data_IF_776472473475
#
_entry.id   IF_776472473475
#
_cell.length_a   1.000
_cell.length_b   1.000
_cell.length_c   1.000
_cell.angle_alpha   90.00
_cell.angle_beta   90.00
_cell.angle_gamma   90.00
#
_symmetry.space_group_name_H-M   'P 1'
#
loop_
_entity.id
_entity.type
_entity.pdbx_description
1 polymer ?
#
# COMPACT_ATOMS: atom_id res chain seq x y z
N UNK A 1 -6.28 -21.33 10.37
CA UNK A 1 -5.21 -20.81 11.02
C UNK A 1 -5.03 -19.57 11.35
N UNK A 2 -4.48 -18.18 11.72
CA UNK A 2 -4.43 -17.21 11.96
C UNK A 2 -2.91 -16.75 11.23
N UNK A 3 -2.81 -15.70 10.36
CA UNK A 3 -1.87 -15.43 9.41
C UNK A 3 -0.95 -14.08 10.02
N UNK A 4 0.49 -13.81 9.84
CA UNK A 4 0.88 -12.69 10.20
C UNK A 4 0.69 -11.91 9.58
N UNK A 5 0.43 -12.11 7.78
CA UNK A 5 1.01 -10.94 6.72
C UNK A 5 -0.01 -11.55 5.69
N UNK A 6 0.13 -10.52 5.07
CA UNK A 6 -0.56 -10.27 3.74
C UNK A 6 0.04 -9.68 2.37
N UNK A 7 0.28 -9.94 1.19
CA UNK A 7 0.55 -9.36 0.13
C UNK A 7 -1.18 -8.51 -0.26
N UNK A 8 -1.39 -7.47 -0.46
CA UNK A 8 -2.16 -6.76 -0.65
C UNK A 8 -2.32 -5.90 -2.21
N UNK A 9 -3.11 -6.51 -3.01
CA UNK A 9 -3.00 -5.71 -4.64
C UNK A 9 -3.44 -4.69 -4.34
N UNK A 10 -2.57 -3.11 -4.87
CA UNK A 10 -2.88 -1.87 -5.33
C UNK A 10 -3.12 -1.70 -6.34
N UNK A 11 -3.70 -0.23 -7.34
CA UNK A 11 -3.43 0.33 -8.20
C UNK A 11 -2.01 1.28 -8.11
N UNK A 12 -1.57 1.10 -9.28
CA UNK A 12 -0.35 1.63 -9.69
C UNK A 12 -0.57 3.39 -9.24
N UNK A 13 0.37 4.29 -8.51
CA UNK A 13 0.60 5.39 -8.15
C UNK A 13 1.92 5.82 -8.67
N UNK A 14 1.72 7.00 -9.23
CA UNK A 14 3.38 7.61 -9.34
C UNK A 14 3.79 8.61 -8.30
N UNK A 15 3.04 8.84 -7.01
CA UNK A 15 3.26 9.90 -6.55
C UNK A 15 3.10 9.05 -4.98
N UNK A 16 3.91 7.99 -5.31
CA UNK A 16 4.10 6.99 -3.62
C UNK A 16 3.04 6.83 -3.12
N UNK A 17 1.88 6.68 -3.48
CA UNK A 17 0.69 6.85 -3.04
C UNK A 17 0.41 7.68 -1.56
N UNK A 18 0.94 8.61 -1.61
CA UNK A 18 1.08 9.95 -0.96
C UNK A 18 -0.23 11.35 -1.24
N UNK A 19 -0.99 10.29 -2.20
CA UNK A 19 -2.60 11.29 -2.07
C UNK A 19 -2.77 11.45 -3.31
N UNK A 20 -3.54 12.35 -4.12
CA UNK A 20 -3.72 12.30 -5.59
C UNK A 20 -2.58 12.84 -6.13
N UNK A 21 -2.79 11.75 -7.08
CA UNK A 21 -1.73 11.29 -8.32
C UNK A 21 -2.46 11.99 -9.79
N UNK A 22 -2.20 13.14 -9.80
CA UNK A 22 -2.24 13.83 -11.10
C UNK A 22 -2.11 13.48 -12.28
N UNK A 23 -0.70 12.89 -12.42
CA UNK A 23 -0.29 12.32 -13.26
C UNK A 23 -1.25 11.41 -14.26
N UNK A 24 -1.59 10.01 -13.21
CA UNK A 24 -2.24 8.69 -13.58
C UNK A 24 -3.46 9.62 -13.55
N UNK A 25 -4.16 10.32 -12.97
CA UNK A 25 -5.70 10.83 -13.42
C UNK A 25 -5.60 11.52 -14.72
N UNK A 26 -4.75 12.76 -15.01
CA UNK A 26 -4.71 12.94 -16.60
C UNK A 26 -4.57 11.76 -17.60
N UNK A 27 -3.56 11.19 -16.93
CA UNK A 27 -3.31 9.47 -18.29
C UNK A 27 -4.69 9.40 -18.25
N UNK A 28 -5.93 8.95 -17.27
CA UNK A 28 -6.76 7.92 -17.49
C UNK A 28 -7.88 8.85 -17.96
N UNK A 29 -7.93 10.27 -17.85
CA UNK A 29 -8.96 10.93 -18.88
C UNK A 29 -8.63 10.68 -20.35
N UNK A 30 -7.13 10.83 -21.19
CA UNK A 30 -6.72 10.52 -22.35
C UNK A 30 -7.14 9.26 -22.68
N UNK A 31 -8.01 8.28 -21.89
CA UNK A 31 -8.09 6.93 -22.29
C UNK A 31 -7.03 6.27 -22.23
N UNK A 32 -5.42 6.57 -20.76
CA UNK A 32 -4.83 5.67 -21.08
C UNK A 32 -4.86 4.69 -19.46
N UNK A 33 -6.01 4.13 -18.72
CA UNK A 33 -5.77 3.98 -17.69
C UNK A 33 -4.55 3.49 -17.01
N UNK A 34 -3.92 4.19 -15.65
CA UNK A 34 -3.25 3.59 -15.18
C UNK A 34 -3.13 2.64 -14.14
N UNK A 35 -4.13 1.85 -14.56
CA UNK A 35 -4.34 0.05 -13.56
C UNK A 35 -5.94 -0.17 -13.84
N UNK A 36 -5.59 -1.50 -14.01
CA UNK A 36 -7.03 -2.38 -14.54
C UNK A 36 -7.61 -2.38 -13.29
N UNK A 37 -7.33 -1.94 -12.27
CA UNK A 37 -8.73 -2.05 -11.50
C UNK A 37 -10.35 -1.29 -12.09
N UNK A 38 -11.50 -1.96 -12.05
CA UNK A 38 -12.51 -1.46 -13.09
C UNK A 38 -12.86 -0.22 -12.29
N UNK A 39 -13.15 0.48 -10.80
CA UNK A 39 -12.87 1.59 -10.18
C UNK A 39 -12.10 2.61 -10.14
N UNK A 40 -10.69 2.53 -10.83
CA UNK A 40 -9.64 2.98 -11.22
C UNK A 40 -10.17 3.23 -12.95
N UNK A 41 -10.61 2.84 -13.26
CA UNK A 41 -10.87 3.08 -14.92
C UNK A 41 -12.32 3.53 -14.80
N UNK A 42 -13.16 3.37 -13.45
CA UNK A 42 -14.36 3.83 -13.96
C UNK A 42 -14.11 5.58 -13.56
N UNK A 43 -13.66 5.69 -12.50
CA UNK A 43 -13.43 7.14 -11.96
C UNK A 43 -12.10 7.40 -11.66
N UNK A 44 -10.98 7.00 -12.51
CA UNK A 44 -9.62 7.80 -12.66
C UNK A 44 -8.70 8.02 -12.03
N UNK A 45 -9.19 7.82 -10.46
CA UNK A 45 -8.53 7.19 -8.97
C UNK A 45 -8.38 6.19 -8.62
N UNK A 46 -7.65 5.94 -7.83
CA UNK A 46 -7.40 4.87 -6.82
C UNK A 46 -7.16 5.50 -5.48
N UNK A 47 -8.48 4.88 -4.35
CA UNK A 47 -8.62 5.20 -2.60
C UNK A 47 -7.34 4.77 -2.34
N UNK A 48 -6.56 3.92 -2.91
CA UNK A 48 -5.26 3.26 -2.08
C UNK A 48 -4.20 4.27 -2.68
N UNK A 49 -4.22 5.40 -3.65
CA UNK A 49 -3.27 6.29 -3.83
C UNK A 49 -3.53 7.16 -2.60
N UNK A 50 -3.98 7.23 -1.40
CA UNK A 50 -3.43 7.97 0.28
C UNK A 50 -2.94 7.19 1.25
N UNK A 51 -2.75 5.64 0.63
CA UNK A 51 -2.39 4.84 1.49
C UNK A 51 -1.14 5.40 2.28
N UNK A 52 -0.20 6.10 1.94
CA UNK A 52 1.11 6.72 2.42
C UNK A 52 0.63 8.13 2.72
N UNK A 53 -0.62 8.24 2.60
CA UNK A 53 -0.79 10.55 3.03
C UNK A 53 -0.71 10.37 4.14
N UNK A 54 0.46 11.42 4.96
CA UNK A 54 0.97 11.53 6.07
C UNK A 54 -0.29 12.49 6.61
N UNK A 55 -0.77 13.14 5.89
CA UNK A 55 -1.77 14.36 6.34
C UNK A 55 -3.26 14.11 7.06
N UNK A 56 -3.38 12.87 7.21
CA UNK A 56 -4.56 12.81 8.09
C UNK A 56 -4.34 12.32 9.42
N UNK A 57 -2.94 11.89 10.41
CA UNK A 57 -2.72 12.10 11.31
C UNK A 57 -1.00 11.84 11.81
N UNK A 58 -0.52 12.26 12.59
CA UNK A 58 0.71 12.59 13.08
C UNK A 58 1.15 11.01 13.35
N UNK A 59 0.43 9.81 13.78
CA UNK A 59 0.46 8.74 14.19
C UNK A 59 0.74 7.97 13.55
N UNK A 60 -0.30 7.82 12.99
CA UNK A 60 -1.03 6.82 12.01
C UNK A 60 -1.33 6.76 10.08
N UNK A 61 -0.47 5.94 9.68
CA UNK A 61 -1.15 5.72 8.43
C UNK A 61 -2.61 5.38 8.07
N UNK A 62 -3.20 6.00 7.59
CA UNK A 62 -4.71 5.16 6.96
C UNK A 62 -5.01 4.72 5.58
N UNK A 63 -5.03 3.46 5.25
CA UNK A 63 -4.84 2.70 4.07
C UNK A 63 -6.36 2.72 3.35
N UNK A 64 -6.55 2.72 2.25
CA UNK A 64 -7.54 1.60 1.59
C UNK A 64 -7.06 0.51 1.11
N UNK A 65 -7.42 -0.62 1.54
CA UNK A 65 -7.57 -2.47 1.20
C UNK A 65 -9.16 -2.88 0.76
N UNK A 66 -9.40 -2.52 -0.44
CA UNK A 66 -10.54 -2.92 -1.33
C UNK A 66 -10.62 -4.53 -0.62
N UNK A 67 -11.83 -4.81 -0.07
CA UNK A 67 -12.69 -5.68 -1.17
C UNK A 67 -14.09 -4.81 -1.78
N UNK A 68 -14.35 -4.88 -2.45
CA UNK A 68 -15.96 -4.65 -2.97
C UNK A 68 -16.07 -5.76 -2.19
N UNK A 69 -16.85 -5.40 -1.02
CA UNK A 69 -17.49 -5.57 -0.35
C UNK A 69 -18.02 -7.22 0.83
N UNK A 70 -16.64 -8.41 -0.19
CA UNK A 70 -17.18 -9.83 0.52
C UNK A 70 -15.49 -10.38 0.99
N UNK A 71 -14.62 -9.71 1.32
CA UNK A 71 -13.29 -10.66 1.54
C UNK A 71 -12.58 -9.88 2.58
N UNK A 72 -13.25 -9.74 3.91
CA UNK A 72 -12.24 -9.14 4.58
C UNK A 72 -10.92 -9.93 5.31
N UNK A 73 -10.00 -9.55 5.51
CA UNK A 73 -8.53 -10.97 5.77
C UNK A 73 -8.83 -11.37 7.04
N UNK A 74 -9.93 -12.11 7.13
CA UNK A 74 -10.34 -12.96 8.56
C UNK A 74 -9.22 -13.44 9.13
N UNK A 75 -7.97 -13.78 8.40
CA UNK A 75 -6.66 -14.62 9.01
C UNK A 75 -5.74 -13.44 9.74
N UNK A 76 -5.71 -12.43 9.31
CA UNK A 76 -4.80 -11.78 9.66
C UNK A 76 -4.84 -11.18 10.78
N UNK A 77 -3.56 -11.23 11.85
CA UNK A 77 -3.81 -11.17 13.31
C UNK A 77 -3.70 -9.72 13.59
N UNK A 78 -3.92 -9.67 14.34
CA UNK A 78 -4.04 -8.13 14.77
C UNK A 78 -3.02 -7.95 15.14
N UNK A 79 -2.25 -6.53 14.84
CA UNK A 79 -0.95 -6.10 14.72
C UNK A 79 0.09 -6.64 13.33
N UNK A 80 -0.86 -8.08 12.58
CA UNK A 80 -0.13 -7.75 11.44
C UNK A 80 0.56 -7.20 10.79
N UNK A 81 1.19 -7.76 9.30
CA UNK A 81 1.69 -6.76 8.73
C UNK A 81 0.99 -7.31 6.89
N UNK A 82 1.04 -5.89 6.27
CA UNK A 82 0.71 -5.89 4.82
C UNK A 82 1.50 -5.12 3.91
N UNK A 83 2.33 -5.93 2.95
CA UNK A 83 3.16 -5.78 2.06
C UNK A 83 2.21 -5.04 0.91
N UNK A 84 2.25 -3.80 0.61
CA UNK A 84 1.28 -3.21 -0.77
C UNK A 84 1.91 -3.88 -2.17
N UNK A 85 1.60 -4.60 -2.66
CA UNK A 85 1.83 -5.24 -3.98
C UNK A 85 0.90 -4.39 -5.21
N UNK A 86 1.62 -3.83 -5.97
CA UNK A 86 1.26 -3.14 -7.83
C UNK A 86 2.06 -4.10 -8.57
N UNK A 87 0.94 -3.76 -9.73
CA UNK A 87 1.66 -3.82 -10.89
C UNK A 87 2.33 -2.64 -11.50
N UNK A 88 3.30 -2.59 -12.56
CA UNK A 88 3.24 -0.92 -13.47
C UNK A 88 2.78 -1.20 -14.62
N UNK A 89 3.21 -0.16 -15.79
CA UNK A 89 2.69 -0.29 -17.02
C UNK A 89 3.49 -1.46 -17.73
N UNK A 90 4.66 -1.90 -17.42
CA UNK A 90 5.33 -2.64 -18.40
C UNK A 90 5.18 -4.37 -17.77
N UNK A 91 3.72 -3.91 -16.73
CA UNK A 91 3.38 -5.27 -16.42
C UNK A 91 4.44 -6.16 -15.44
N UNK A 92 5.68 -5.37 -14.39
CA UNK A 92 6.35 -5.92 -13.72
C UNK A 92 5.70 -5.67 -12.46
N UNK A 93 5.51 -6.68 -11.38
CA UNK A 93 5.11 -6.20 -10.36
C UNK A 93 6.37 -6.30 -9.09
N UNK A 94 5.76 -5.20 -8.29
CA UNK A 94 6.44 -4.59 -7.40
C UNK A 94 5.91 -4.30 -6.12
N UNK A 95 6.83 -4.57 -4.89
CA UNK A 95 6.86 -4.40 -3.40
C UNK A 95 6.53 -2.62 -3.71
N UNK A 96 5.04 -2.01 -3.23
CA UNK A 96 5.64 -0.58 -3.56
C UNK A 96 5.26 -0.12 -1.88
N UNK A 97 5.38 -0.72 -1.43
CA UNK A 97 5.03 -0.38 0.25
C UNK A 97 5.12 -1.49 1.57
N UNK A 98 4.60 -0.92 2.87
CA UNK A 98 4.34 -1.85 3.49
C UNK A 98 4.09 -0.85 5.11
N UNK A 99 2.91 -1.78 5.74
CA UNK A 99 2.15 -1.57 6.87
C UNK A 99 2.21 -2.87 8.10
N UNK A 100 2.68 -2.09 9.35
CA UNK A 100 3.30 -2.67 9.90
C UNK A 100 2.05 -2.61 11.56
N UNK A 101 1.62 -3.52 12.81
CA UNK A 101 1.28 -3.18 13.68
C UNK A 101 -0.22 -2.54 12.18
N UNK A 102 -1.01 -3.35 12.01
CA UNK A 102 -2.16 -3.16 11.26
C UNK A 102 -3.23 -3.73 12.31
N UNK A 103 -4.31 -2.38 11.89
CA UNK A 103 -6.03 -3.01 12.68
C UNK A 103 -6.45 -2.46 11.55
N UNK A 104 -7.55 -3.21 11.24
CA UNK A 104 -9.07 -3.57 10.14
C UNK A 104 -9.50 -2.58 10.98
N UNK A 105 -10.14 -1.36 10.53
CA UNK A 105 -10.88 -0.40 11.18
C UNK A 105 -12.76 -0.36 10.24
N UNK A 106 -13.51 -0.60 10.23
CA UNK A 106 -14.66 -1.16 9.93
C UNK A 106 -15.28 0.21 9.91
N UNK A 107 -15.39 0.99 10.91
CA UNK A 107 -15.73 2.47 11.01
C UNK A 107 -14.51 3.60 11.06
N UNK A 108 -13.82 3.67 10.12
CA UNK A 108 -12.76 4.74 9.93
C UNK A 108 -13.14 6.23 10.29
N UNK A 109 -12.41 7.10 10.97
CA UNK A 109 -12.46 8.38 11.16
C UNK A 109 -13.43 8.81 9.66
N UNK A 110 -13.96 10.11 9.88
CA UNK A 110 -14.78 10.66 8.84
C UNK A 110 -13.01 11.39 7.67
N UNK A 111 -12.54 10.59 6.81
CA UNK A 111 -11.60 10.96 5.70
C UNK A 111 -12.33 11.61 4.55
N UNK A 112 -12.30 12.84 4.40
CA UNK A 112 -12.39 13.47 2.99
C UNK A 112 -11.43 13.60 1.94
N UNK A 113 -10.97 12.68 1.11
CA UNK A 113 -10.00 12.62 0.35
C UNK A 113 -9.42 13.81 -0.68
N UNK A 114 -11.51 14.18 -1.15
CA UNK A 114 -10.97 15.77 -1.97
C UNK A 114 -10.78 17.21 -1.04
N UNK A 115 -10.53 17.43 0.39
CA UNK A 115 -10.05 18.11 1.12
C UNK A 115 -8.43 18.34 0.48
N UNK A 116 -7.93 16.95 0.64
CA UNK A 116 -6.45 16.49 0.07
C UNK A 116 -6.02 17.20 -1.60
N UNK A 117 -6.87 17.10 -2.03
CA UNK A 117 -6.45 17.40 -3.78
C UNK A 117 -6.13 18.94 -3.92
N UNK A 118 -5.11 19.09 -4.75
CA UNK A 118 -4.18 20.14 -4.70
C UNK A 118 -5.51 21.35 -5.68
N UNK A 119 -5.35 22.39 -5.20
CA UNK A 119 -6.55 23.37 -5.68
C UNK A 119 -6.33 23.98 -7.22
N UNK A 120 -5.24 23.75 -7.84
CA UNK A 120 -5.06 24.07 -9.30
C UNK A 120 -5.85 22.37 -9.97
N UNK A 121 -6.24 21.48 -9.28
CA UNK A 121 -6.21 20.20 -9.94
C UNK A 121 -8.07 20.35 -9.65
N UNK A 122 -8.67 21.10 -8.55
CA UNK A 122 -10.40 21.01 -8.13
C UNK A 122 -10.95 21.30 -9.44
N UNK A 123 -10.64 22.18 -10.36
CA UNK A 123 -11.69 22.79 -11.72
C UNK A 123 -11.32 21.36 -12.63
N UNK A 124 -10.70 20.61 -13.01
CA UNK A 124 -10.82 19.59 -14.07
C UNK A 124 -11.43 18.23 -13.04
N UNK A 125 -11.65 18.16 -11.59
CA UNK A 125 -12.41 17.23 -12.07
C UNK A 125 -13.42 16.74 -11.62
N UNK A 126 -14.35 15.74 -12.21
CA UNK A 126 -15.56 15.47 -12.90
C UNK A 126 -16.50 15.39 -11.14
N UNK A 127 -17.55 15.95 -11.38
CA UNK A 127 -18.88 15.65 -10.18
C UNK A 127 -18.69 14.57 -9.39
N UNK A 128 -18.82 13.35 -10.33
CA UNK A 128 -19.25 12.16 -9.93
C UNK A 128 -17.77 11.83 -9.03
N UNK A 129 -16.79 11.92 -9.67
CA UNK A 129 -15.09 11.65 -9.27
C UNK A 129 -15.21 12.09 -7.80
N UNK A 130 -15.95 14.17 -7.36
CA UNK A 130 -15.84 14.65 -5.98
C UNK A 130 -16.55 13.99 -5.12
N UNK A 131 -17.96 13.82 -5.71
CA UNK A 131 -18.89 13.06 -4.67
C UNK A 131 -17.91 11.41 -3.89
N UNK A 132 -17.49 10.67 -4.82
CA UNK A 132 -16.60 9.14 -4.87
C UNK A 132 -15.65 9.95 -3.46
N UNK A 133 -14.71 10.80 -4.01
CA UNK A 133 -13.45 11.28 -2.56
C UNK A 133 -13.86 12.02 -1.54
N UNK A 134 -15.40 12.52 -1.45
CA UNK A 134 -15.94 12.65 -0.48
C UNK A 134 -16.34 11.54 0.73
N UNK A 135 -16.77 10.37 -0.07
CA UNK A 135 -17.34 9.35 1.13
C UNK A 135 -16.82 8.59 1.47
N UNK A 136 -16.51 8.43 2.98
CA UNK A 136 -15.41 7.37 3.54
C UNK A 136 -15.28 6.17 2.74
N UNK A 137 -14.22 5.45 2.55
CA UNK A 137 -14.05 3.93 2.35
C UNK A 137 -14.96 3.21 3.90
N UNK A 138 -15.52 2.21 3.42
CA UNK A 138 -16.67 1.13 4.18
C UNK A 138 -15.38 0.33 5.12
N UNK A 139 -14.00 0.01 4.65
CA UNK A 139 -12.93 -0.92 5.04
C UNK A 139 -11.56 -0.14 5.12
N UNK A 140 -10.96 -0.02 6.07
CA UNK A 140 -9.76 0.90 6.40
C UNK A 140 -8.63 0.43 7.19
N UNK A 141 -7.32 0.26 6.43
CA UNK A 141 -6.67 -0.04 7.38
C UNK A 141 -5.78 0.89 8.34
N UNK A 142 -5.86 1.10 9.78
CA UNK A 142 -5.00 1.81 10.60
C UNK A 142 -3.38 1.34 10.49
N UNK A 143 -2.31 1.29 10.46
CA UNK A 143 -0.99 1.53 10.47
C UNK A 143 -0.34 1.98 11.40
N UNK A 144 0.80 1.62 12.33
CA UNK A 144 1.91 2.04 12.64
C UNK A 144 2.86 3.41 11.87
N UNK A 145 2.71 4.77 11.70
CA UNK A 145 4.01 5.08 11.01
C UNK A 145 5.51 4.94 11.52
N UNK A 146 5.48 4.46 12.52
CA UNK A 146 7.01 4.13 13.35
C UNK A 146 7.42 2.66 12.68
N UNK A 147 6.09 1.77 11.61
CA UNK A 147 6.81 0.72 11.41
C UNK A 147 6.36 0.37 9.62
N UNK A 148 5.70 1.41 9.71
CA UNK A 148 5.04 1.55 8.09
C UNK A 148 5.34 2.39 6.86
N UNK A 149 5.88 1.99 5.98
CA UNK A 149 6.49 3.07 4.95
C UNK A 149 5.91 2.78 3.62
N UNK A 150 5.95 3.97 2.73
CA UNK A 150 5.94 3.35 0.85
C UNK A 150 7.40 2.92 1.27
N UNK A 151 8.04 2.04 0.09
CA UNK A 151 9.39 1.96 -0.33
C UNK A 151 10.12 3.03 -1.04
N UNK A 152 11.33 3.22 -0.19
CA UNK A 152 11.74 4.92 -0.98
C UNK A 152 12.24 4.44 -2.56
N UNK A 153 12.09 3.34 -3.14
CA UNK A 153 11.40 2.94 -4.70
C UNK A 153 10.29 1.82 -4.78
N UNK A 154 10.01 1.49 -5.81
CA UNK A 154 8.89 0.13 -6.02
C UNK A 154 9.96 -1.14 -6.05
N UNK A 155 9.88 -1.93 -5.85
CA UNK A 155 10.99 -3.23 -5.48
C UNK A 155 10.45 -4.32 -6.45
N UNK A 156 10.48 -4.64 -7.27
CA UNK A 156 10.32 -5.26 -8.50
C UNK A 156 10.33 -6.87 -7.84
N UNK A 157 9.15 -7.65 -8.12
CA UNK A 157 9.55 -8.82 -7.91
C UNK A 157 8.45 -10.17 -8.13
N UNK A 158 8.92 -10.99 -8.32
CA UNK A 158 8.72 -11.96 -8.91
C UNK A 158 7.82 -13.22 -7.69
N UNK A 159 6.13 -13.02 -8.41
CA UNK A 159 5.51 -13.56 -7.52
C UNK A 159 5.45 -15.22 -7.25
N UNK A 160 5.54 -15.85 -7.78
CA UNK A 160 5.83 -16.85 -7.49
C UNK A 160 7.36 -17.36 -6.55
N UNK A 161 8.74 -16.45 -6.73
CA UNK A 161 9.46 -16.96 -5.86
C UNK A 161 9.10 -16.17 -4.58
N UNK A 162 9.01 -14.84 -4.76
CA UNK A 162 8.58 -13.85 -3.25
C UNK A 162 7.68 -14.14 -2.71
N UNK A 163 6.57 -14.34 -3.23
CA UNK A 163 5.03 -14.06 -2.67
C UNK A 163 4.25 -15.87 -2.91
N UNK A 164 5.13 -16.65 -2.92
CA UNK A 164 4.45 -18.40 -3.27
C UNK A 164 3.29 -18.25 -4.16
N UNK A 165 2.91 -17.60 -5.05
CA UNK A 165 1.73 -17.37 -5.94
C UNK A 165 2.26 -17.29 -7.57
N UNK A 166 1.10 -17.90 -7.88
CA UNK A 166 1.71 -17.70 -9.62
C UNK A 166 0.86 -16.39 -10.08
N UNK A 167 0.01 -15.62 -9.39
CA UNK A 167 0.05 -14.40 -9.18
C UNK A 167 -1.69 -14.26 -8.84
N UNK A 168 -2.05 -13.14 -8.21
CA UNK A 168 -3.14 -13.01 -7.75
C UNK A 168 -4.57 -12.62 -8.48
N UNK A 169 -4.76 -12.89 -9.79
CA UNK A 169 -5.61 -13.02 -10.35
C UNK A 169 -6.93 -11.65 -10.39
N UNK A 170 -7.87 -12.23 -10.04
CA UNK A 170 -8.83 -11.40 -9.35
C UNK A 170 -9.28 -11.19 -7.85
N UNK A 171 -8.69 -12.23 -7.26
CA UNK A 171 -7.84 -11.93 -5.63
C UNK A 171 -7.34 -10.75 -5.47
N UNK A 172 -8.01 -9.91 -4.10
CA UNK A 172 -6.78 -8.53 -4.14
C UNK A 172 -5.57 -9.46 -3.22
N UNK A 173 -6.08 -9.93 -2.20
CA UNK A 173 -4.62 -10.07 -1.49
C UNK A 173 -4.29 -11.51 -1.25
N UNK A 174 -3.09 -11.97 -0.85
CA UNK A 174 -3.45 -13.59 -0.43
C UNK A 174 -2.41 -13.39 0.94
N UNK A 175 -2.44 -14.58 1.55
CA UNK A 175 -2.19 -14.81 3.02
C UNK A 175 -0.55 -15.13 2.40
N UNK A 176 0.48 -14.65 3.78
CA UNK A 176 1.32 -14.91 3.70
C UNK A 176 2.41 -15.78 5.01
N UNK A 177 2.68 -17.24 4.79
CA UNK A 177 3.12 -17.86 6.02
C UNK A 177 4.60 -16.91 6.52
N UNK A 178 5.19 -17.28 7.59
CA UNK A 178 5.93 -17.00 8.44
C UNK A 178 7.59 -16.56 7.60
N UNK A 179 7.67 -17.87 7.12
CA UNK A 179 9.19 -18.24 6.04
C UNK A 179 9.01 -17.53 5.14
N UNK A 180 7.98 -17.27 4.02
CA UNK A 180 7.52 -16.22 3.03
C UNK A 180 7.97 -14.53 3.76
N UNK A 181 7.06 -14.25 4.58
CA UNK A 181 7.55 -12.54 5.56
C UNK A 181 9.15 -12.48 5.60
N UNK A 182 9.73 -13.67 6.03
CA UNK A 182 11.09 -13.47 6.74
C UNK A 182 12.30 -13.13 5.52
N UNK A 183 11.95 -14.04 4.13
CA UNK A 183 12.83 -13.72 3.03
C UNK A 183 12.50 -11.98 2.39
N UNK A 184 10.86 -12.06 2.20
CA UNK A 184 10.63 -11.10 1.60
C UNK A 184 11.43 -9.86 2.71
N UNK A 185 11.04 -9.56 3.70
CA UNK A 185 11.53 -8.34 4.57
C UNK A 185 13.51 -8.52 4.29
N UNK A 186 13.64 -9.54 3.89
CA UNK A 186 14.97 -9.93 3.99
C UNK A 186 15.70 -9.31 2.25
N UNK A 187 14.84 -9.34 1.51
CA UNK A 187 15.36 -8.93 0.27
C UNK A 187 14.85 -7.39 0.01
N UNK A 188 13.51 -6.81 0.73
CA UNK A 188 12.88 -5.75 0.42
C UNK A 188 14.84 -4.92 1.24
N UNK A 189 15.15 -5.36 2.79
CA UNK A 189 16.10 -4.76 3.46
C UNK A 189 17.19 -4.71 2.54
N UNK A 190 18.16 -5.39 1.69
CA UNK A 190 19.18 -5.09 0.81
C UNK A 190 18.65 -4.50 -0.31
N UNK A 191 17.46 -4.12 -1.02
CA UNK A 191 17.30 -3.71 -1.70
C UNK A 191 17.78 -1.98 -1.24
N UNK A 192 16.39 -1.78 0.04
CA UNK A 192 16.62 -0.06 0.17
C UNK A 192 17.73 0.26 0.26
N UNK A 193 18.76 -0.92 1.12
CA UNK A 193 20.27 -0.61 1.67
C UNK A 193 20.50 -0.42 0.33
N UNK A 194 21.11 -0.79 -0.92
CA UNK A 194 21.11 -0.67 -1.87
C UNK A 194 20.74 0.54 -2.82
N UNK A 195 19.54 1.55 -2.21
CA UNK A 195 19.19 2.60 -3.21
C UNK A 195 20.24 3.54 -2.38
N UNK A 196 20.97 3.81 -1.34
CA UNK A 196 22.05 4.62 -1.00
C UNK A 196 23.16 5.25 -2.00
N UNK A 197 23.74 4.15 -2.95
CA UNK A 197 24.29 4.25 -4.32
C UNK A 197 23.83 5.00 -5.07
N UNK A 198 22.35 5.40 -5.10
CA UNK A 198 21.63 6.05 -5.83
C UNK A 198 22.17 7.51 -5.63
N UNK A 199 22.54 8.23 -6.56
CA UNK A 199 22.93 9.48 -6.31
C UNK A 199 21.70 10.37 -7.40
N UNK A 200 21.62 11.26 -6.89
CA UNK A 200 20.39 12.11 -7.85
C UNK A 200 19.05 11.35 -8.17
N UNK A 201 18.91 10.21 -7.67
CA UNK A 201 17.40 10.01 -8.09
C UNK A 201 16.23 9.92 -7.16
N UNK A 202 15.14 10.52 -7.11
CA UNK A 202 13.90 11.11 -6.56
C UNK A 202 13.24 9.86 -5.68
N UNK A 203 13.36 9.77 -4.49
CA UNK A 203 12.63 8.81 -3.80
C UNK A 203 11.90 9.16 -2.55
N UNK A 204 10.87 8.51 -2.67
CA UNK A 204 9.59 8.87 -2.04
C UNK A 204 9.93 8.93 -1.06
N UNK A 205 10.58 8.36 -0.02
CA UNK A 205 11.29 8.38 1.42
C UNK A 205 12.27 8.24 1.72
N UNK A 206 13.08 8.58 2.28
CA UNK A 206 14.58 8.89 2.85
C UNK A 206 15.19 7.48 3.01
N UNK A 207 16.24 6.86 2.36
CA UNK A 207 16.44 5.91 2.52
C UNK A 207 16.58 5.11 4.57
N UNK A 208 17.55 6.29 5.43
CA UNK A 208 17.85 5.87 6.57
C UNK A 208 16.41 5.90 7.45
N UNK A 209 15.53 6.42 6.79
CA UNK A 209 13.97 6.42 7.24
C UNK A 209 13.28 5.25 6.86
N UNK A 210 13.56 4.45 5.96
CA UNK A 210 13.55 3.35 5.50
C UNK A 210 14.09 2.38 6.74
N UNK A 211 15.28 2.20 6.41
CA UNK A 211 15.79 1.40 6.90
C UNK A 211 15.45 1.42 8.66
N UNK A 212 15.28 2.38 8.95
CA UNK A 212 14.57 2.52 10.47
C UNK A 212 13.13 1.91 11.01
N UNK A 213 12.62 2.18 9.49
CA UNK A 213 11.35 1.30 9.76
C UNK A 213 11.32 -0.26 9.41
N UNK A 214 12.19 -0.31 8.69
CA UNK A 214 12.76 -2.20 8.61
C UNK A 214 13.21 -2.52 10.05
N UNK A 215 14.01 -2.02 10.50
CA UNK A 215 14.56 -2.89 11.90
C UNK A 215 13.02 -2.55 12.72
N UNK A 216 12.51 -1.50 12.51
CA UNK A 216 11.11 -2.00 13.80
C UNK A 216 10.19 -2.81 13.66
N UNK A 217 9.80 -3.15 12.46
CA UNK A 217 9.08 -4.06 11.57
C UNK A 217 10.33 -5.54 12.12
N UNK A 218 11.19 -5.81 11.89
CA UNK A 218 11.85 -7.02 12.83
C UNK A 218 11.93 -7.21 14.59
N UNK A 219 12.11 -6.19 14.98
CA UNK A 219 11.58 -6.22 16.57
C UNK A 219 10.37 -6.32 16.93
N UNK A 220 9.28 -5.82 15.74
CA UNK A 220 7.52 -6.89 16.17
C UNK A 220 7.65 -8.36 15.81
N UNK A 221 8.30 -8.52 14.38
CA UNK A 221 7.68 -10.07 14.18
C UNK A 221 8.92 -11.06 15.11
N UNK A 222 9.75 -10.39 15.77
CA UNK A 222 10.20 -11.40 16.56
C UNK A 222 9.30 -11.84 17.97
N UNK A 223 8.59 -10.40 18.16
CA UNK A 223 7.37 -10.69 19.06
C UNK A 223 6.72 -11.24 19.22
N UNK A 224 6.22 -11.95 17.77
CA UNK A 224 4.42 -12.50 16.99
C UNK A 224 5.10 -13.89 17.32
N UNK A 225 6.43 -14.12 17.10
CA UNK A 225 7.32 -15.57 17.12
C UNK A 225 7.02 -16.19 18.17
N UNK A 226 7.07 -15.34 19.22
CA UNK A 226 6.90 -15.74 20.67
C UNK A 226 5.60 -16.38 21.16
N UNK A 227 4.45 -15.47 20.77
CA UNK A 227 3.26 -15.79 20.83
C UNK A 227 2.25 -16.81 20.00
N UNK A 228 3.08 -17.63 18.77
CA UNK A 228 2.81 -18.63 18.06
C UNK A 228 3.31 -19.82 18.47
N UNK A 229 4.14 -19.80 19.74
CA UNK A 229 5.07 -21.37 20.56
C UNK A 229 4.34 -21.25 21.92
N UNK A 230 3.37 -20.65 22.39
CA UNK A 230 2.38 -20.76 23.77
C UNK A 230 0.63 -21.37 23.01
#
# INVERSE_FOLDING_TARGET
MPEPALAWKVAWSRNCYRGWDQGSFSECLSGRPPARYSFVRDYCFGREWWNFFEGFSDRYYYGYAPPLHALRPRRLVSGGLVFFVSQDRLRVWHVVGMYCNVDIVVSPPHLNLWATVPGGCKGKVPGYVVRSLKTPPNLLLRASKECSMPLPKPMPIDMYRDLGVKGLGKASFTYLDLGVVFRLLGSIRVYVEGLRALRGSELCVDVDRAVKALHNVGRRLEGLKGFAKQ
#
